data_IF_076292683408
#
_entry.id   IF_076292683408
#
_cell.length_a   1.000
_cell.length_b   1.000
_cell.length_c   1.000
_cell.angle_alpha   90.00
_cell.angle_beta   90.00
_cell.angle_gamma   90.00
#
_symmetry.space_group_name_H-M   'P 1'
#
loop_
_entity.id
_entity.type
_entity.pdbx_description
1 polymer ?
#
# COMPACT_ATOMS: atom_id res chain seq x y z
N UNK A 1 -2.54 -3.79 -16.82
CA UNK A 1 -3.23 -5.00 -15.93
C UNK A 1 -4.42 -5.96 -16.52
N UNK A 2 -5.51 -4.54 -16.95
CA UNK A 2 -6.65 -5.28 -17.29
C UNK A 2 -6.47 -6.40 -18.18
N UNK A 3 -6.02 -6.45 -19.58
CA UNK A 3 -5.79 -7.34 -20.21
C UNK A 3 -5.51 -9.12 -19.48
N UNK A 4 -4.45 -8.96 -18.46
CA UNK A 4 -3.71 -9.83 -17.55
C UNK A 4 -4.85 -10.27 -16.22
N UNK A 5 -5.52 -9.69 -15.96
CA UNK A 5 -6.42 -9.68 -15.61
C UNK A 5 -7.72 -10.59 -16.13
N UNK A 6 -8.28 -10.30 -17.31
CA UNK A 6 -9.25 -10.76 -18.25
C UNK A 6 -8.84 -11.99 -17.92
N UNK A 7 -7.65 -12.00 -18.80
CA UNK A 7 -6.93 -13.68 -19.10
C UNK A 7 -6.93 -14.72 -17.71
N UNK A 8 -6.96 -14.19 -16.24
CA UNK A 8 -7.11 -14.79 -14.86
C UNK A 8 -8.81 -14.82 -14.39
N UNK A 9 -9.80 -14.54 -15.79
CA UNK A 9 -11.02 -13.97 -15.11
C UNK A 9 -11.45 -13.42 -13.79
N UNK A 10 -10.67 -12.63 -13.57
CA UNK A 10 -10.38 -11.05 -12.64
C UNK A 10 -11.67 -9.98 -13.37
N UNK A 11 -12.35 -9.80 -12.84
CA UNK A 11 -12.94 -8.70 -13.65
C UNK A 11 -12.42 -7.23 -13.08
N UNK A 12 -11.97 -6.90 -14.47
CA UNK A 12 -11.41 -5.57 -14.17
C UNK A 12 -11.35 -4.48 -15.28
N UNK A 13 -11.63 -2.97 -14.98
CA UNK A 13 -11.92 -2.01 -15.87
C UNK A 13 -11.01 -0.88 -15.62
N UNK A 14 -10.60 -0.05 -16.75
CA UNK A 14 -9.64 1.14 -16.66
C UNK A 14 -10.77 2.70 -15.55
N UNK A 15 -10.06 3.27 -15.38
CA UNK A 15 -10.81 4.67 -14.38
C UNK A 15 -9.63 5.92 -14.80
N UNK A 16 -10.28 6.88 -15.66
CA UNK A 16 -9.42 8.23 -15.67
C UNK A 16 -9.73 9.01 -14.70
N UNK A 17 -8.32 9.76 -13.91
CA UNK A 17 -9.06 10.94 -13.84
C UNK A 17 -7.32 11.49 -13.50
N UNK A 18 -6.99 12.04 -12.50
CA UNK A 18 -5.59 12.71 -12.38
C UNK A 18 -4.75 12.20 -11.18
N UNK A 19 -3.35 12.39 -11.23
CA UNK A 19 -2.82 12.20 -9.81
C UNK A 19 -1.80 13.38 -10.12
N UNK A 20 -1.97 14.21 -8.60
CA UNK A 20 -0.61 15.54 -8.55
C UNK A 20 -1.35 16.74 -9.63
N UNK A 21 -2.87 16.69 -10.15
CA UNK A 21 -3.24 17.62 -11.32
C UNK A 21 -2.38 17.06 -12.42
N UNK A 22 -2.47 15.94 -13.03
CA UNK A 22 -1.69 15.86 -13.98
C UNK A 22 -2.60 14.55 -14.53
N UNK A 23 -3.00 14.22 -15.70
CA UNK A 23 -3.98 13.39 -15.87
C UNK A 23 -3.29 11.58 -16.10
N UNK A 24 -3.96 11.09 -15.65
CA UNK A 24 -3.68 9.97 -14.86
C UNK A 24 -4.38 9.09 -15.65
N UNK A 25 -4.20 7.64 -15.87
CA UNK A 25 -5.32 6.17 -15.25
C UNK A 25 -5.05 5.20 -14.29
N UNK A 26 -5.49 4.32 -14.07
CA UNK A 26 -5.34 3.03 -13.31
C UNK A 26 -6.28 2.36 -13.45
N UNK A 27 -6.63 1.27 -12.88
CA UNK A 27 -8.06 0.05 -12.82
C UNK A 27 -8.79 0.40 -11.73
N UNK A 28 -9.65 -0.43 -11.67
CA UNK A 28 -10.49 -0.89 -10.60
C UNK A 28 -10.69 -2.19 -10.92
N UNK A 29 -10.58 -3.37 -9.99
CA UNK A 29 -10.58 -4.71 -10.00
C UNK A 29 -11.59 -5.75 -8.87
N UNK A 30 -12.21 -6.25 -8.96
CA UNK A 30 -13.14 -6.87 -8.48
C UNK A 30 -12.46 -8.66 -7.80
N UNK A 31 -12.70 -8.42 -6.27
CA UNK A 31 -12.31 -9.44 -5.27
C UNK A 31 -13.28 -9.31 -4.45
N UNK A 32 -13.90 -11.06 -4.31
CA UNK A 32 -14.61 -11.62 -3.65
C UNK A 32 -15.94 -10.87 -3.28
N UNK A 33 -16.56 -10.68 -4.67
CA UNK A 33 -17.44 -9.49 -4.85
C UNK A 33 -17.17 -8.12 -4.44
N UNK A 34 -15.74 -7.60 -4.24
CA UNK A 34 -16.05 -6.61 -3.68
C UNK A 34 -15.31 -5.85 -4.51
N UNK A 35 -15.22 -4.26 -5.13
CA UNK A 35 -14.36 -3.82 -6.54
C UNK A 35 -13.20 -2.84 -5.12
N UNK A 36 -11.96 -2.79 -6.09
CA UNK A 36 -10.94 -2.11 -5.96
C UNK A 36 -10.32 -0.78 -6.62
N UNK A 37 -9.63 0.14 -6.15
CA UNK A 37 -8.68 1.15 -6.85
C UNK A 37 -7.36 0.09 -6.49
N UNK A 38 -6.70 -0.12 -8.06
CA UNK A 38 -5.41 -1.18 -7.96
C UNK A 38 -4.74 0.26 -8.83
N UNK A 39 -3.98 0.70 -8.19
CA UNK A 39 -2.76 2.05 -9.33
C UNK A 39 -1.52 1.01 -8.92
N UNK A 40 -0.58 0.62 -10.29
CA UNK A 40 0.65 0.02 -9.91
C UNK A 40 2.03 0.16 -10.61
N UNK A 41 0.95 1.89 -11.20
CA UNK A 41 2.04 2.66 -11.65
C UNK A 41 3.55 2.78 -10.80
N UNK A 42 3.47 2.23 -9.33
CA UNK A 42 4.88 2.37 -8.70
C UNK A 42 5.02 0.93 -8.39
N UNK A 43 4.53 -0.15 -8.44
CA UNK A 43 4.93 -1.27 -8.28
C UNK A 43 6.00 -1.92 -9.60
N UNK A 44 6.31 -1.27 -10.59
CA UNK A 44 7.84 -1.97 -11.41
C UNK A 44 8.47 -1.23 -10.90
N UNK A 45 9.38 -0.23 -9.94
CA UNK A 45 10.67 -0.04 -10.09
C UNK A 45 11.34 -0.68 -9.26
N UNK A 46 12.82 -0.28 -9.16
CA UNK A 46 13.50 -1.54 -8.33
C UNK A 46 13.21 -1.14 -7.02
N UNK A 47 12.31 -0.70 -6.14
CA UNK A 47 11.45 -0.40 -4.89
C UNK A 47 9.95 -0.53 -5.22
N UNK A 48 9.32 -1.81 -5.24
CA UNK A 48 7.76 -1.80 -5.56
C UNK A 48 7.27 -0.98 -4.27
N UNK A 49 6.34 -0.17 -4.56
CA UNK A 49 5.06 0.78 -4.15
C UNK A 49 3.82 -0.33 -4.02
N UNK A 50 3.37 -0.59 -3.17
CA UNK A 50 2.20 -1.38 -3.38
C UNK A 50 0.96 -0.29 -2.36
N UNK A 51 1.12 0.94 -1.99
CA UNK A 51 0.26 1.94 -1.32
C UNK A 51 -1.06 1.93 -2.13
N UNK A 52 -1.03 1.58 -3.39
CA UNK A 52 -1.84 2.02 -4.05
C UNK A 52 -2.65 0.42 -4.69
N UNK A 53 -2.77 -0.59 -3.77
CA UNK A 53 -3.44 -1.94 -4.36
C UNK A 53 -4.16 -2.11 -3.32
N UNK A 54 -4.98 -1.94 -4.22
CA UNK A 54 -6.89 -2.43 -3.85
C UNK A 54 -7.21 -1.69 -2.65
N UNK A 55 -7.19 -0.50 -3.04
CA UNK A 55 -7.64 0.79 -2.09
C UNK A 55 -9.46 1.25 -2.40
N UNK A 56 -9.95 1.67 -1.03
CA UNK A 56 -10.90 2.20 -1.58
C UNK A 56 -11.52 3.39 -1.97
N UNK A 57 -12.16 4.09 -2.66
CA UNK A 57 -12.32 5.61 -3.02
C UNK A 57 -11.96 6.41 -2.12
N UNK A 58 -12.23 5.72 -0.78
CA UNK A 58 -12.05 6.87 0.37
C UNK A 58 -10.16 7.14 0.70
N UNK A 59 -9.53 6.16 0.15
CA UNK A 59 -8.08 5.77 0.09
C UNK A 59 -7.11 7.07 -1.30
N UNK A 60 -7.77 6.34 -2.32
CA UNK A 60 -7.06 6.91 -3.80
C UNK A 60 -7.43 8.42 -3.73
N UNK A 61 -8.69 8.67 -3.39
CA UNK A 61 -9.15 10.34 -3.34
C UNK A 61 -8.20 11.57 -2.68
N UNK A 62 -7.15 10.72 -1.83
CA UNK A 62 -6.60 11.92 -0.90
C UNK A 62 -5.21 11.83 -1.93
N UNK A 63 -4.83 11.52 -2.72
CA UNK A 63 -3.84 11.91 -4.05
C UNK A 63 -4.37 11.60 -5.43
N UNK A 64 -5.47 11.07 -5.60
CA UNK A 64 -6.08 11.24 -7.11
C UNK A 64 -7.09 11.70 -6.88
N UNK A 65 -7.61 12.27 -8.13
CA UNK A 65 -8.99 13.03 -8.49
C UNK A 65 -9.74 12.22 -9.35
N UNK A 66 -10.57 11.63 -9.47
CA UNK A 66 -11.46 10.40 -10.16
C UNK A 66 -12.37 11.44 -11.30
N UNK A 67 -12.15 11.39 -12.34
CA UNK A 67 -13.60 12.13 -13.28
C UNK A 67 -14.80 11.41 -13.29
N UNK A 68 -15.96 12.32 -13.71
CA UNK A 68 -16.97 11.51 -13.06
C UNK A 68 -17.40 10.49 -14.04
N UNK A 69 -18.15 9.47 -13.31
CA UNK A 69 -18.87 8.59 -14.76
C UNK A 69 -19.80 9.30 -15.62
N UNK A 70 -19.93 8.58 -16.80
CA UNK A 70 -20.53 9.30 -17.63
C UNK A 70 -22.20 9.25 -17.52
N UNK A 71 -22.45 8.24 -16.61
CA UNK A 71 -24.00 8.38 -16.00
C UNK A 71 -24.87 9.35 -14.92
N UNK A 72 -23.61 10.31 -14.77
CA UNK A 72 -23.43 11.33 -13.76
C UNK A 72 -23.60 12.73 -14.45
N UNK A 73 -23.33 12.66 -15.75
CA UNK A 73 -22.93 14.03 -16.48
C UNK A 73 -23.93 14.42 -17.30
N UNK A 74 -24.31 15.59 -17.74
CA UNK A 74 -25.39 16.02 -18.87
C UNK A 74 -25.12 15.59 -20.31
N UNK A 75 -25.83 15.75 -21.08
CA UNK A 75 -25.33 15.14 -22.60
C UNK A 75 -24.04 16.33 -23.32
N UNK A 76 -24.17 17.66 -23.19
CA UNK A 76 -23.35 18.25 -23.73
C UNK A 76 -22.28 17.95 -22.86
N UNK A 77 -22.05 17.40 -21.67
CA UNK A 77 -20.30 17.10 -21.09
C UNK A 77 -19.81 15.94 -21.52
N UNK A 78 -20.19 15.26 -22.45
CA UNK A 78 -19.94 14.15 -23.21
C UNK A 78 -19.08 14.32 -24.79
N UNK A 79 -19.34 15.16 -25.26
CA UNK A 79 -18.86 15.51 -26.85
C UNK A 79 -17.67 16.06 -26.50
N UNK A 80 -16.92 16.83 -25.55
CA UNK A 80 -15.51 16.66 -25.05
C UNK A 80 -15.09 16.90 -23.54
N UNK A 81 -15.80 16.18 -22.87
CA UNK A 81 -15.08 16.01 -21.51
C UNK A 81 -14.21 14.36 -21.55
N UNK A 82 -13.77 14.72 -19.95
CA UNK A 82 -12.86 13.48 -19.37
C UNK A 82 -14.54 12.89 -18.81
N UNK A 83 -14.47 11.16 -18.40
CA UNK A 83 -15.40 10.95 -18.15
C UNK A 83 -14.98 9.34 -17.84
N UNK A 84 -15.16 8.46 -16.98
CA UNK A 84 -16.05 7.01 -16.38
C UNK A 84 -16.75 6.77 -17.28
N UNK A 85 -16.69 5.74 -17.80
CA UNK A 85 -17.94 4.68 -18.76
C UNK A 85 -18.43 3.71 -17.86
N UNK A 86 -17.62 3.01 -16.46
CA UNK A 86 -18.33 2.55 -15.57
C UNK A 86 -17.22 2.68 -14.35
N UNK A 87 -17.91 3.20 -13.25
CA UNK A 87 -17.49 3.35 -12.24
C UNK A 87 -17.90 3.16 -11.16
N UNK A 88 -17.74 1.50 -10.87
CA UNK A 88 -18.25 0.71 -9.48
C UNK A 88 -18.03 1.61 -8.14
N UNK A 89 -18.64 1.72 -7.15
CA UNK A 89 -18.19 2.17 -5.72
C UNK A 89 -17.17 1.29 -5.04
N UNK A 90 -16.01 1.50 -4.37
CA UNK A 90 -15.19 0.55 -4.43
C UNK A 90 -15.18 1.22 -2.11
N UNK A 91 -16.00 0.25 -1.70
CA UNK A 91 -15.52 0.58 -0.39
C UNK A 91 -15.28 -0.45 0.84
N UNK A 92 -14.63 -1.00 0.31
CA UNK A 92 -13.93 -2.48 0.99
C UNK A 92 -12.47 -1.91 0.99
N UNK A 93 -12.42 -2.31 2.26
CA UNK A 93 -10.65 -2.81 2.46
C UNK A 93 -9.96 -3.93 2.67
N UNK A 94 -11.01 -5.32 2.46
CA UNK A 94 -10.85 -6.34 2.88
C UNK A 94 -9.83 -7.07 2.02
N UNK A 95 -9.46 -7.08 0.99
CA UNK A 95 -8.46 -6.77 -0.30
C UNK A 95 -7.03 -6.40 -0.13
N UNK A 96 -6.81 -5.26 0.61
CA UNK A 96 -6.08 -4.48 0.95
C UNK A 96 -4.48 -4.91 1.18
N UNK A 97 -3.41 -4.67 0.50
CA UNK A 97 -2.72 -4.72 0.86
C UNK A 97 -1.51 -4.76 2.52
N UNK A 98 -1.82 -3.63 2.70
CA UNK A 98 -1.52 -3.47 3.94
C UNK A 98 -2.37 -4.27 5.13
N UNK A 99 -3.30 -4.45 4.73
CA UNK A 99 -4.63 -5.37 5.80
C UNK A 99 -4.15 -7.22 5.38
N UNK A 100 -3.53 -7.19 4.34
CA UNK A 100 -3.11 -8.52 4.44
C UNK A 100 -1.97 -9.36 4.55
N UNK A 101 -1.05 -7.88 4.10
CA UNK A 101 0.61 -8.36 4.07
C UNK A 101 1.47 -7.47 5.18
N UNK A 102 0.73 -6.75 5.78
CA UNK A 102 1.66 -6.09 6.78
C UNK A 102 1.35 -6.47 7.92
N UNK A 103 2.74 -6.50 8.48
CA UNK A 103 2.63 -6.61 9.88
C UNK A 103 1.99 -5.77 10.87
N UNK A 104 1.03 -6.47 11.97
CA UNK A 104 0.31 -5.48 12.47
C UNK A 104 0.80 -4.83 13.72
N UNK A 105 0.96 -3.52 14.02
CA UNK A 105 1.43 -2.71 15.23
C UNK A 105 0.05 -1.46 15.55
N UNK A 106 -0.27 -2.60 17.06
CA UNK A 106 -1.70 -1.99 17.43
C UNK A 106 -1.30 -1.14 18.65
N UNK A 107 0.03 -1.04 19.02
CA UNK A 107 0.05 0.06 19.88
C UNK A 107 2.01 -0.27 20.11
N UNK A 108 2.26 0.96 19.95
CA UNK A 108 3.53 0.92 20.34
C UNK A 108 4.10 0.36 22.14
N UNK A 109 4.74 -0.52 21.69
CA UNK A 109 5.25 -1.61 22.87
C UNK A 109 6.79 -1.52 22.90
N UNK A 110 7.58 -1.15 23.93
CA UNK A 110 8.99 -1.25 24.08
C UNK A 110 9.42 -2.64 24.51
N UNK A 111 9.55 -3.18 23.37
CA UNK A 111 9.88 -4.67 23.66
C UNK A 111 10.57 -5.37 22.64
N UNK A 112 12.26 -6.24 22.80
CA UNK A 112 12.42 -6.52 21.33
C UNK A 112 12.06 -7.80 21.53
N UNK A 113 11.16 -8.60 22.37
CA UNK A 113 10.59 -10.14 22.01
C UNK A 113 9.31 -9.82 21.88
N UNK A 114 8.53 -8.76 20.69
CA UNK A 114 7.58 -8.61 20.18
C UNK A 114 7.13 -9.74 18.92
N UNK A 115 5.77 -9.36 18.66
CA UNK A 115 5.47 -10.33 17.92
C UNK A 115 5.81 -9.93 16.65
N UNK A 116 6.13 -8.52 16.23
CA UNK A 116 6.18 -7.54 15.09
C UNK A 116 7.68 -8.30 14.32
N UNK A 117 8.37 -8.39 15.81
CA UNK A 117 10.17 -8.71 15.48
C UNK A 117 9.80 -10.24 14.69
N UNK A 118 9.46 -11.39 15.77
CA UNK A 118 9.40 -12.57 15.27
C UNK A 118 8.42 -12.82 13.56
N UNK A 119 7.35 -12.07 13.56
CA UNK A 119 7.12 -11.81 11.89
C UNK A 119 7.94 -10.95 10.49
N UNK A 120 9.35 -10.14 11.49
CA UNK A 120 10.05 -9.58 10.87
C UNK A 120 11.27 -10.27 10.31
N UNK A 121 11.87 -11.25 11.35
CA UNK A 121 12.33 -12.11 11.47
C UNK A 121 12.30 -13.38 10.19
N UNK A 122 11.14 -13.80 10.48
CA UNK A 122 10.47 -15.03 9.45
C UNK A 122 10.54 -14.25 8.33
N UNK A 123 9.59 -12.91 7.63
CA UNK A 123 10.17 -12.55 6.80
C UNK A 123 11.60 -12.34 6.30
N UNK A 124 12.69 -11.91 7.02
CA UNK A 124 13.88 -11.53 6.53
C UNK A 124 14.41 -13.01 6.12
N UNK A 125 14.16 -14.16 7.07
CA UNK A 125 14.59 -15.60 7.14
C UNK A 125 14.26 -15.92 5.14
N UNK A 126 12.81 -15.38 5.14
CA UNK A 126 12.22 -15.86 3.64
C UNK A 126 13.09 -15.11 2.23
N UNK A 127 13.85 -13.84 2.94
CA UNK A 127 14.13 -13.24 1.81
C UNK A 127 13.65 -11.97 1.24
N UNK A 128 12.71 -11.50 1.93
CA UNK A 128 12.26 -10.63 2.06
C UNK A 128 12.90 -8.85 2.25
N UNK A 129 12.75 -8.06 0.38
CA UNK A 129 13.35 -6.79 0.88
C UNK A 129 12.40 -5.53 0.92
N UNK A 130 11.20 -6.01 0.93
CA UNK A 130 10.17 -4.72 0.77
C UNK A 130 8.85 -5.49 2.47
N UNK A 131 8.96 -5.00 3.36
CA UNK A 131 8.35 -5.42 4.21
C UNK A 131 7.31 -4.84 5.05
N UNK A 132 5.97 -5.03 4.41
CA UNK A 132 5.06 -3.99 5.18
C UNK A 132 4.45 -4.06 6.64
N UNK A 133 3.77 -2.87 7.20
CA UNK A 133 3.29 -2.73 8.54
C UNK A 133 1.76 -2.11 8.08
N UNK A 134 1.08 -2.82 9.20
CA UNK A 134 -0.42 -1.86 9.12
C UNK A 134 -0.55 -1.18 10.26
N UNK A 135 -0.58 -0.22 10.83
CA UNK A 135 0.03 0.49 12.20
C UNK A 135 -2.12 1.11 11.85
N UNK A 136 -1.97 0.29 14.20
CA UNK A 136 -3.02 1.12 14.39
C UNK A 136 -3.29 2.18 15.38
N UNK A 137 -4.31 2.39 16.04
CA UNK A 137 -4.29 3.74 16.85
C UNK A 137 -3.79 5.25 16.06
N UNK A 138 -2.85 5.97 17.09
CA UNK A 138 -2.38 7.12 17.03
C UNK A 138 -0.87 6.68 15.43
N UNK A 139 -1.00 7.08 14.44
CA UNK A 139 -0.62 7.17 13.31
C UNK A 139 0.94 7.50 13.35
N UNK A 140 0.44 9.04 13.70
CA UNK A 140 1.91 10.30 13.39
C UNK A 140 2.72 9.21 14.72
N UNK A 141 2.34 9.55 15.55
CA UNK A 141 3.39 8.95 16.86
C UNK A 141 3.83 7.71 16.58
N UNK A 142 3.21 6.57 15.94
CA UNK A 142 3.57 5.45 16.32
C UNK A 142 4.96 5.23 15.16
N UNK A 143 4.70 5.83 13.95
CA UNK A 143 5.20 5.95 12.78
C UNK A 143 6.85 6.96 13.35
N UNK A 144 6.40 7.72 13.97
CA UNK A 144 7.56 8.75 14.80
C UNK A 144 8.47 7.77 15.69
N UNK A 145 8.02 7.16 16.59
CA UNK A 145 8.34 6.01 17.20
C UNK A 145 9.31 4.91 17.10
N UNK A 146 8.54 4.80 15.32
CA UNK A 146 9.77 3.97 14.92
C UNK A 146 10.84 4.25 14.04
N UNK A 147 10.70 5.14 13.42
CA UNK A 147 11.85 5.48 12.16
C UNK A 147 12.21 7.43 12.98
N UNK A 148 12.23 8.24 13.74
CA UNK A 148 12.43 9.32 13.56
C UNK A 148 12.36 9.77 15.04
N UNK A 149 12.10 9.19 16.39
CA UNK A 149 12.39 9.44 17.35
C UNK A 149 12.77 8.23 18.25
N UNK A 150 13.12 8.45 19.62
CA UNK A 150 13.66 7.40 20.40
C UNK A 150 12.06 6.94 20.86
N UNK A 151 12.23 5.62 20.97
CA UNK A 151 13.15 4.54 20.94
C UNK A 151 14.02 3.74 19.40
N UNK A 152 13.46 4.21 18.38
CA UNK A 152 13.32 3.83 16.72
C UNK A 152 13.35 1.98 16.94
N UNK A 153 12.23 2.23 17.44
CA UNK A 153 11.48 0.76 17.16
C UNK A 153 12.34 -0.11 16.10
N UNK A 154 12.41 0.47 14.86
CA UNK A 154 12.36 0.07 13.99
C UNK A 154 13.84 -0.71 13.55
N UNK A 155 14.84 0.04 14.59
CA UNK A 155 16.43 -0.26 14.58
C UNK A 155 16.61 -1.36 15.90
N UNK A 156 15.58 -1.29 16.55
CA UNK A 156 15.29 -2.03 17.74
C UNK A 156 14.82 -3.89 16.97
N UNK A 157 13.92 -3.67 16.25
CA UNK A 157 13.19 -5.18 16.16
C UNK A 157 14.12 -5.35 14.30
N UNK A 158 14.36 -4.87 13.73
CA UNK A 158 15.85 -5.17 12.38
C UNK A 158 17.06 -5.80 13.40
N UNK A 159 17.76 -5.55 14.27
CA UNK A 159 19.10 -5.96 15.32
C UNK A 159 18.40 -7.10 15.08
N UNK A 160 17.39 -6.96 16.45
CA UNK A 160 17.12 -8.57 16.96
C UNK A 160 16.31 -9.77 15.79
N UNK A 161 15.82 -9.24 14.82
CA UNK A 161 15.63 -9.92 13.58
C UNK A 161 16.72 -10.45 12.78
N UNK A 162 17.92 -9.40 12.81
CA UNK A 162 19.06 -9.99 12.14
C UNK A 162 19.55 -11.59 12.73
N UNK A 163 19.87 -11.51 14.16
CA UNK A 163 20.15 -12.30 15.04
C UNK A 163 18.99 -13.68 14.82
N UNK A 164 17.88 -13.45 15.12
CA UNK A 164 16.99 -14.65 14.52
C UNK A 164 17.30 -14.88 13.34
N UNK A 165 17.15 -14.30 12.00
CA UNK A 165 17.02 -15.02 10.58
C UNK A 165 18.21 -15.40 10.61
N UNK A 166 19.23 -15.13 10.72
CA UNK A 166 20.95 -15.39 10.15
C UNK A 166 20.62 -14.66 9.18
N UNK A 167 20.62 -13.79 9.06
CA UNK A 167 20.65 -12.94 7.72
C UNK A 167 21.49 -11.48 8.03
N UNK A 168 22.38 -10.75 7.93
CA UNK A 168 22.84 -9.53 7.87
C UNK A 168 22.34 -8.53 6.98
N UNK A 169 22.02 -7.44 6.97
CA UNK A 169 21.54 -6.41 6.45
C UNK A 169 22.16 -5.33 6.48
N UNK A 170 22.36 -4.32 5.34
CA UNK A 170 22.85 -2.72 5.55
C UNK A 170 21.64 -1.61 6.54
N UNK A 171 22.12 -2.20 7.54
CA UNK A 171 21.21 -1.05 8.36
C UNK A 171 21.25 0.60 7.94
N UNK A 172 22.50 0.60 7.46
CA UNK A 172 22.72 2.41 6.88
C UNK A 172 21.91 2.45 5.35
N UNK A 173 21.26 1.64 4.98
CA UNK A 173 20.45 1.64 3.69
C UNK A 173 18.74 1.35 4.04
N UNK A 174 18.13 1.14 4.85
CA UNK A 174 17.37 1.11 5.74
C UNK A 174 16.34 2.32 4.94
N UNK A 175 15.54 2.43 3.98
CA UNK A 175 14.39 3.36 3.59
C UNK A 175 13.05 2.83 4.09
N UNK A 176 12.19 3.63 4.11
CA UNK A 176 10.49 3.34 4.12
C UNK A 176 9.68 4.67 3.56
N UNK A 177 8.55 4.26 3.15
CA UNK A 177 7.13 4.51 2.31
C UNK A 177 6.09 4.69 3.55
N UNK A 178 5.39 6.21 3.49
CA UNK A 178 4.08 6.15 4.59
C UNK A 178 3.38 6.03 3.67
N UNK A 179 1.98 5.55 4.36
CA UNK A 179 0.69 5.70 3.74
C UNK A 179 -0.03 5.99 5.03
N UNK A 180 -0.49 7.32 5.50
CA UNK A 180 -1.17 7.14 6.53
C UNK A 180 -2.73 7.24 6.33
N UNK A 181 -2.89 7.31 4.94
CA UNK A 181 -4.94 7.66 4.60
C UNK A 181 -4.64 6.05 4.78
N UNK A 182 -4.36 4.80 4.44
CA UNK A 182 -4.19 3.45 4.75
C UNK A 182 -3.30 2.84 5.74
N UNK A 183 -2.92 3.96 6.19
CA UNK A 183 -2.07 2.91 7.79
C UNK A 183 -1.18 2.21 8.14
N UNK A 184 -0.22 2.13 6.34
CA UNK A 184 0.70 1.43 5.61
C UNK A 184 2.16 2.13 6.39
N UNK A 185 3.02 1.19 6.72
CA UNK A 185 4.52 1.51 6.15
C UNK A 185 5.34 0.34 6.00
N UNK A 186 5.78 1.00 4.58
CA UNK A 186 6.60 -0.05 3.88
C UNK A 186 8.40 -0.02 4.08
N UNK A 187 8.53 -0.59 4.71
CA UNK A 187 10.65 -0.66 4.94
C UNK A 187 10.76 -1.50 3.77
N UNK A 188 12.13 -0.81 3.46
CA UNK A 188 12.88 -1.23 2.40
C UNK A 188 14.40 -1.74 2.96
N UNK A 189 14.67 -2.53 2.56
CA UNK A 189 16.34 -3.35 3.18
C UNK A 189 16.91 -4.18 2.41
N UNK A 190 18.37 -4.05 2.75
CA UNK A 190 19.49 -4.69 1.26
C UNK A 190 19.94 -5.56 2.53
N UNK A 191 19.71 -6.31 2.11
CA UNK A 191 21.09 -7.98 2.88
C UNK A 191 22.37 -7.86 2.53
N UNK A 192 23.09 -8.24 3.24
CA UNK A 192 24.89 -8.32 2.80
C UNK A 192 25.40 -9.35 2.34
#
# INVERSE_FOLDING_TARGET
MQLLAGYAGIPCTLVSGSYNGEGHMWNLIKIGGYWYHLDVTWCDTSIPIYNYYNVSDKIIQQTHSVYKAVSALPASAVQSGQFNIFHPKCSSVKDNYFRRKGIEVTSVKYSVDSAQEKVLAAKMKAGKSSIAFSIYGDYDKTVSCMTKQKPYLLDLWLASAEKASNRKIDLSNVSFVTDKHDRGLTIFIRYR
#
